data_IF_342933561728
#
_entry.id   IF_342933561728
#
_cell.length_a   1.000
_cell.length_b   1.000
_cell.length_c   1.000
_cell.angle_alpha   90.00
_cell.angle_beta   90.00
_cell.angle_gamma   90.00
#
_symmetry.space_group_name_H-M   'P 1'
#
loop_
_entity.id
_entity.type
_entity.pdbx_description
1 polymer ?
#
# COMPACT_ATOMS: atom_id res chain seq x y z
N UNK A 1 1.93 -19.16 11.69
CA UNK A 1 0.78 -18.88 12.17
C UNK A 1 0.98 -17.41 12.07
N UNK A 2 0.41 -16.64 11.01
CA UNK A 2 0.81 -15.27 11.22
C UNK A 2 -0.28 -14.33 12.65
N UNK A 3 1.07 -13.24 13.26
CA UNK A 3 0.54 -12.62 14.80
C UNK A 3 -0.40 -12.11 14.17
N UNK A 4 -0.82 -12.20 12.86
CA UNK A 4 -2.34 -10.70 12.73
C UNK A 4 -3.32 -11.27 13.28
N UNK A 5 -3.58 -12.32 13.46
CA UNK A 5 -4.92 -12.60 14.24
C UNK A 5 -5.23 -12.53 15.82
N UNK A 6 -4.24 -11.03 16.02
CA UNK A 6 -4.30 -10.55 17.78
C UNK A 6 -4.80 -9.54 18.00
N UNK A 7 -5.92 -9.59 19.23
CA UNK A 7 -6.48 -8.01 19.27
C UNK A 7 -5.44 -7.45 19.60
N UNK A 8 -4.25 -7.72 19.67
CA UNK A 8 -2.97 -6.96 20.29
C UNK A 8 -2.85 -5.38 19.15
N UNK A 9 -3.17 -5.85 17.59
CA UNK A 9 -2.74 -4.96 16.56
C UNK A 9 -4.02 -4.30 16.24
N UNK A 10 -4.99 -4.30 16.68
CA UNK A 10 -6.76 -3.30 16.72
C UNK A 10 -5.37 -1.73 17.31
N UNK A 11 -6.56 -0.93 16.43
CA UNK A 11 -6.51 0.46 17.08
C UNK A 11 -6.79 0.48 18.57
N UNK A 12 -7.70 -0.19 19.32
CA UNK A 12 -7.84 -0.42 20.97
C UNK A 12 -7.22 -1.34 21.42
N UNK A 13 -6.57 -2.08 20.51
CA UNK A 13 -5.68 -2.84 21.13
C UNK A 13 -4.02 -2.21 21.32
N UNK A 14 -3.43 -1.48 20.38
CA UNK A 14 -2.45 0.00 20.98
C UNK A 14 -3.06 0.69 21.90
N UNK A 15 -4.13 1.25 21.64
CA UNK A 15 -4.33 2.15 22.76
C UNK A 15 -4.11 1.58 24.02
N UNK A 16 -4.59 0.24 24.49
CA UNK A 16 -4.66 -0.24 25.71
C UNK A 16 -2.93 -0.77 26.27
N UNK A 17 -2.26 -1.24 24.97
CA UNK A 17 -0.66 -1.89 25.01
C UNK A 17 0.13 0.02 25.78
N UNK A 18 -0.14 0.87 25.22
CA UNK A 18 0.02 2.26 25.65
C UNK A 18 -0.12 2.90 26.91
N UNK A 19 -1.30 2.20 27.27
CA UNK A 19 -1.88 2.12 28.69
C UNK A 19 -1.21 1.68 29.81
N UNK A 20 -0.81 0.23 29.29
CA UNK A 20 -0.34 -0.60 30.16
C UNK A 20 1.04 -0.25 30.04
N UNK A 21 1.99 -0.42 29.27
CA UNK A 21 3.34 0.46 29.11
C UNK A 21 3.61 1.16 29.66
N UNK A 22 2.91 2.27 29.87
CA UNK A 22 2.77 3.90 30.39
C UNK A 22 2.79 3.37 32.00
N UNK A 23 2.39 2.65 32.39
CA UNK A 23 1.58 2.10 33.71
C UNK A 23 2.37 1.02 34.53
N UNK A 24 3.70 1.02 33.67
CA UNK A 24 4.59 -0.03 34.36
C UNK A 24 5.80 0.47 35.22
N UNK A 25 6.11 0.20 35.66
CA UNK A 25 7.27 0.66 37.23
C UNK A 25 8.79 0.46 36.32
N UNK A 26 8.76 0.35 35.44
CA UNK A 26 10.26 0.22 34.78
C UNK A 26 10.90 1.44 34.45
N UNK A 27 12.48 1.45 34.28
CA UNK A 27 12.79 2.45 33.36
C UNK A 27 12.17 2.92 31.84
N UNK A 28 12.58 4.33 31.91
CA UNK A 28 11.54 4.62 30.39
C UNK A 28 12.38 4.07 29.11
N UNK A 29 13.41 3.89 29.19
CA UNK A 29 14.28 3.28 27.93
C UNK A 29 13.54 1.87 27.96
N UNK A 30 12.94 1.21 29.33
CA UNK A 30 12.58 -0.09 28.50
C UNK A 30 11.39 0.07 28.02
N UNK A 31 10.69 0.68 28.56
CA UNK A 31 9.13 1.92 27.89
C UNK A 31 8.95 1.90 26.38
N UNK A 32 10.39 2.51 26.08
CA UNK A 32 10.73 3.03 24.23
C UNK A 32 10.96 1.30 23.83
N UNK A 33 11.99 0.59 24.08
CA UNK A 33 12.04 -0.57 23.82
C UNK A 33 10.79 -1.76 23.38
N UNK A 34 9.60 -1.37 24.44
CA UNK A 34 8.36 -2.30 23.96
C UNK A 34 7.70 -1.86 23.18
N UNK A 35 7.88 -0.52 22.78
CA UNK A 35 7.12 0.57 21.84
C UNK A 35 7.86 0.57 20.19
N UNK A 36 9.11 0.11 20.80
CA UNK A 36 9.58 0.24 19.23
C UNK A 36 9.57 -1.10 18.98
N UNK A 37 9.32 -2.23 19.89
CA UNK A 37 9.68 -3.85 19.35
C UNK A 37 8.07 -4.29 18.78
N UNK A 38 6.64 -3.71 19.06
CA UNK A 38 5.25 -3.62 18.65
C UNK A 38 5.83 -2.80 17.71
N UNK A 39 6.09 -1.46 17.10
CA UNK A 39 6.24 -1.16 16.05
C UNK A 39 7.10 -1.86 15.00
N UNK A 40 8.04 -2.49 15.02
CA UNK A 40 8.74 -3.06 13.77
C UNK A 40 8.16 -4.31 13.37
N UNK A 41 7.14 -4.85 14.66
CA UNK A 41 6.14 -5.81 14.12
C UNK A 41 5.23 -5.27 13.19
N UNK A 42 4.12 -4.48 13.53
CA UNK A 42 3.16 -3.57 13.08
C UNK A 42 3.96 -3.11 11.52
N UNK A 43 5.19 -3.12 11.50
CA UNK A 43 6.06 -2.69 10.06
C UNK A 43 6.27 -3.82 9.16
N UNK A 44 6.14 -4.67 9.60
CA UNK A 44 6.31 -6.28 8.87
C UNK A 44 5.30 -6.18 8.42
N UNK A 45 5.23 -5.80 6.62
CA UNK A 45 4.09 -5.82 6.11
C UNK A 45 4.28 -7.23 5.51
N UNK A 46 3.13 -8.33 5.19
CA UNK A 46 3.14 -9.61 4.30
C UNK A 46 1.91 -9.16 3.25
N UNK A 47 1.58 -10.04 2.15
CA UNK A 47 0.97 -9.93 1.35
C UNK A 47 -0.80 -10.43 2.10
N UNK A 48 -1.28 -9.57 1.86
CA UNK A 48 -3.06 -9.63 2.01
C UNK A 48 -3.46 -11.05 1.22
N UNK A 49 -3.39 -11.05 -0.20
CA UNK A 49 -3.19 -11.82 -1.45
C UNK A 49 -1.85 -12.41 -1.60
N UNK A 50 -1.56 -14.16 -1.39
CA UNK A 50 -0.43 -14.51 -1.63
C UNK A 50 0.03 -14.80 -2.89
N UNK A 51 -1.19 -14.68 -3.90
CA UNK A 51 -0.80 -14.88 -5.26
C UNK A 51 -0.79 -13.06 -5.71
N UNK A 52 -0.44 -12.26 -5.14
CA UNK A 52 -0.31 -11.06 -5.76
C UNK A 52 0.85 -10.84 -6.71
N UNK A 53 1.91 -11.02 -5.90
CA UNK A 53 3.04 -11.35 -6.86
C UNK A 53 3.22 -12.12 -8.41
N UNK A 54 2.29 -13.42 -8.48
CA UNK A 54 2.46 -14.05 -9.20
C UNK A 54 1.30 -13.35 -10.13
N UNK A 55 0.46 -12.64 -9.77
CA UNK A 55 -0.34 -12.09 -10.68
C UNK A 55 0.05 -10.72 -11.38
N UNK A 56 1.17 -10.40 -10.59
CA UNK A 56 1.68 -9.06 -11.40
C UNK A 56 3.03 -9.52 -12.51
N UNK A 57 3.13 -10.53 -12.54
CA UNK A 57 4.13 -11.23 -13.11
C UNK A 57 3.18 -12.24 -14.40
N UNK A 58 2.22 -12.20 -14.33
CA UNK A 58 1.27 -13.13 -15.18
C UNK A 58 0.87 -11.54 -16.22
N UNK A 59 0.48 -10.66 -15.49
CA UNK A 59 -0.02 -9.53 -16.30
C UNK A 59 1.46 -8.78 -16.71
N UNK A 60 1.98 -8.83 -16.19
CA UNK A 60 3.69 -8.35 -17.27
C UNK A 60 3.41 -9.33 -18.26
N UNK A 61 3.74 -10.57 -18.37
CA UNK A 61 3.87 -11.77 -19.60
C UNK A 61 3.06 -11.25 -20.71
N UNK A 62 1.96 -10.62 -19.85
CA UNK A 62 1.02 -10.73 -21.11
C UNK A 62 0.81 -8.72 -22.16
N UNK A 63 1.79 -8.71 -21.60
CA UNK A 63 2.47 -7.04 -21.94
C UNK A 63 1.84 -6.04 -21.33
N UNK A 64 1.15 -6.30 -20.41
CA UNK A 64 0.19 -5.42 -20.02
C UNK A 64 1.15 -4.32 -19.04
N UNK A 65 1.36 -3.18 -18.77
CA UNK A 65 1.88 -1.94 -18.20
C UNK A 65 1.50 -2.50 -16.54
N UNK A 66 2.55 -2.48 -16.07
CA UNK A 66 2.12 -2.24 -14.53
C UNK A 66 3.41 -1.12 -13.73
N UNK A 67 2.56 -0.66 -12.51
CA UNK A 67 3.55 -0.02 -11.86
C UNK A 67 2.37 0.31 -10.30
N UNK A 68 3.60 0.81 -9.25
CA UNK A 68 2.82 1.19 -8.14
C UNK A 68 2.14 2.10 -7.71
N UNK A 69 1.22 2.36 -7.12
CA UNK A 69 0.77 4.04 -6.80
C UNK A 69 0.14 3.82 -5.41
N UNK A 70 0.99 4.40 -4.46
CA UNK A 70 0.43 4.70 -2.86
C UNK A 70 0.63 6.06 -2.49
N UNK A 71 -0.19 6.13 -1.13
CA UNK A 71 -0.46 7.37 -0.36
C UNK A 71 0.65 7.95 0.25
N UNK A 72 1.83 7.06 0.54
CA UNK A 72 3.39 7.06 1.26
C UNK A 72 3.75 8.26 0.74
N UNK A 73 4.57 8.91 1.79
CA UNK A 73 5.73 9.58 1.45
C UNK A 73 7.20 9.29 0.77
N UNK A 74 7.49 9.93 -0.58
CA UNK A 74 8.62 9.52 -0.78
C UNK A 74 9.80 9.02 -0.05
N UNK A 75 10.01 9.68 1.14
CA UNK A 75 10.62 9.06 1.81
C UNK A 75 11.23 7.76 2.27
N UNK A 76 10.16 7.23 2.24
CA UNK A 76 9.47 5.70 2.29
C UNK A 76 9.88 4.63 1.07
N UNK A 77 10.56 5.49 0.10
CA UNK A 77 10.51 4.79 -1.04
C UNK A 77 11.20 3.53 -1.17
N UNK A 78 12.55 3.96 -0.14
CA UNK A 78 13.75 2.82 -0.11
C UNK A 78 13.33 1.42 0.32
N UNK A 79 12.37 2.07 1.40
CA UNK A 79 12.03 0.75 2.79
C UNK A 79 10.95 0.10 2.05
N UNK A 80 10.25 0.63 0.84
CA UNK A 80 8.77 0.36 0.56
C UNK A 80 9.56 -0.78 -0.61
N UNK A 81 10.46 -0.50 -1.34
CA UNK A 81 11.26 -1.57 -2.28
C UNK A 81 11.63 -2.44 -1.77
N UNK A 82 12.44 -2.64 -0.62
CA UNK A 82 13.22 -3.70 0.18
C UNK A 82 11.81 -4.62 0.44
N UNK A 83 10.78 -4.29 0.78
CA UNK A 83 9.33 -4.66 1.30
C UNK A 83 8.85 -5.79 -0.08
N UNK A 84 8.98 -4.78 -1.06
CA UNK A 84 8.20 -5.24 -2.11
C UNK A 84 9.06 -6.56 -2.78
N UNK A 85 9.98 -6.42 -3.17
CA UNK A 85 11.71 -7.48 -2.90
C UNK A 85 11.45 -8.57 -1.89
N UNK A 86 11.45 -8.58 -0.80
CA UNK A 86 11.03 -9.44 0.03
C UNK A 86 9.47 -10.37 -0.22
N UNK A 87 8.49 -9.65 -0.65
CA UNK A 87 7.58 -10.15 -0.99
C UNK A 87 7.50 -10.38 -2.62
N UNK A 88 8.68 -10.50 -3.08
CA UNK A 88 8.54 -11.26 -5.11
C UNK A 88 8.23 -10.29 -5.84
N UNK A 89 7.21 -9.04 -5.16
CA UNK A 89 6.62 -8.02 -5.71
C UNK A 89 7.51 -7.35 -6.71
N UNK A 90 7.52 -7.61 -8.15
CA UNK A 90 8.49 -7.43 -9.14
C UNK A 90 7.72 -5.81 -9.98
N UNK A 91 7.56 -4.50 -10.30
CA UNK A 91 7.07 -3.49 -11.08
C UNK A 91 7.84 -3.75 -12.15
N UNK A 92 9.61 -3.68 -12.51
CA UNK A 92 9.84 -3.30 -12.86
C UNK A 92 10.30 -3.93 -14.48
N UNK A 93 9.41 -5.06 -14.86
CA UNK A 93 9.10 -5.63 -15.58
C UNK A 93 7.96 -4.87 -16.94
N UNK A 94 8.06 -4.61 -17.66
CA UNK A 94 6.75 -3.86 -18.51
C UNK A 94 6.35 -2.54 -17.51
N UNK A 95 7.19 -2.00 -16.95
CA UNK A 95 6.82 -0.40 -16.91
C UNK A 95 6.40 0.92 -17.60
N UNK A 96 5.87 1.33 -18.32
CA UNK A 96 5.43 2.38 -18.98
C UNK A 96 6.46 3.73 -18.87
N UNK A 97 7.14 3.83 -17.22
CA UNK A 97 7.88 4.73 -16.70
C UNK A 97 9.77 4.38 -17.13
N UNK A 98 10.11 4.91 -17.25
CA UNK A 98 11.62 4.81 -17.57
C UNK A 98 12.45 4.13 -15.80
N UNK A 99 12.79 3.10 -16.22
CA UNK A 99 13.35 2.68 -14.40
C UNK A 99 14.12 2.88 -14.22
N UNK A 100 15.44 3.57 -14.92
CA UNK A 100 16.49 4.21 -14.59
C UNK A 100 16.70 5.67 -13.83
N UNK A 101 15.32 6.43 -13.84
CA UNK A 101 15.00 7.49 -13.64
C UNK A 101 13.92 7.70 -11.86
N UNK A 102 14.27 8.30 -11.26
CA UNK A 102 13.85 9.17 -10.10
C UNK A 102 13.02 9.98 -10.75
N UNK A 103 11.64 10.23 -10.76
CA UNK A 103 11.35 11.14 -11.74
C UNK A 103 10.25 12.12 -10.49
N UNK A 104 10.63 13.30 -10.24
CA UNK A 104 9.36 14.07 -9.44
C UNK A 104 8.80 14.94 -9.61
N UNK A 105 7.29 15.20 -9.83
CA UNK A 105 6.21 15.92 -10.21
C UNK A 105 6.75 17.32 -9.19
N UNK A 106 7.12 18.70 -10.12
CA UNK A 106 7.05 19.66 -10.08
C UNK A 106 6.64 20.35 -8.86
N UNK A 107 4.80 20.06 -8.92
CA UNK A 107 3.41 20.78 -8.38
C UNK A 107 3.22 19.98 -7.06
N UNK A 108 2.76 18.65 -7.11
CA UNK A 108 2.42 17.53 -6.01
C UNK A 108 3.97 17.33 -5.43
N UNK A 109 5.22 17.50 -5.72
CA UNK A 109 6.21 16.86 -4.89
C UNK A 109 6.39 15.22 -5.09
N UNK A 110 5.47 14.62 -6.03
CA UNK A 110 5.14 12.92 -6.23
C UNK A 110 6.57 12.78 -6.71
N UNK A 111 6.49 11.16 -6.53
CA UNK A 111 7.96 10.93 -6.63
C UNK A 111 7.76 9.34 -7.33
N UNK A 112 8.15 9.49 -8.28
CA UNK A 112 8.43 7.53 -9.20
C UNK A 112 9.84 7.61 -9.14
N UNK A 113 9.79 6.64 -8.25
CA UNK A 113 11.13 5.63 -8.05
C UNK A 113 10.65 3.85 -7.65
N UNK A 114 11.50 3.19 -8.30
CA UNK A 114 11.58 1.59 -8.36
C UNK A 114 10.28 1.10 -8.71
N UNK A 115 9.40 1.79 -9.88
CA UNK A 115 8.41 1.56 -10.37
C UNK A 115 7.04 1.70 -9.89
N UNK A 116 6.90 2.42 -8.68
CA UNK A 116 6.26 3.08 -7.86
C UNK A 116 5.98 4.32 -8.04
N UNK A 117 4.99 5.51 -7.66
CA UNK A 117 4.63 6.19 -7.84
C UNK A 117 4.24 6.70 -6.29
N UNK A 118 5.17 7.16 -5.46
CA UNK A 118 4.64 7.97 -3.98
C UNK A 118 4.02 9.06 -4.06
N UNK A 119 2.60 9.06 -3.98
CA UNK A 119 2.44 10.52 -4.21
C UNK A 119 2.07 11.56 -2.50
N UNK A 120 3.09 11.45 -2.01
CA UNK A 120 2.95 12.31 -0.38
C UNK A 120 1.95 12.80 0.13
N UNK A 121 0.79 11.96 0.26
CA UNK A 121 -0.64 12.18 0.84
C UNK A 121 -1.30 12.92 -0.10
N UNK A 122 -0.99 13.58 -1.33
CA UNK A 122 -1.87 14.23 -2.22
C UNK A 122 -2.82 12.90 -3.27
N UNK A 123 -3.68 13.03 -3.33
CA UNK A 123 -4.57 12.74 -4.03
C UNK A 123 -4.33 12.17 -5.22
N UNK A 124 -4.64 10.74 -5.61
CA UNK A 124 -3.85 9.60 -6.42
C UNK A 124 -4.14 10.04 -7.77
N UNK A 125 -5.50 10.15 -7.94
CA UNK A 125 -6.17 11.43 -9.27
C UNK A 125 -5.74 11.74 -9.72
N UNK A 126 -4.92 12.79 -9.22
CA UNK A 126 -4.65 14.05 -9.27
C UNK A 126 -3.54 13.73 -9.80
N UNK A 127 -2.43 12.88 -9.08
CA UNK A 127 -1.05 12.56 -9.55
C UNK A 127 -1.02 11.88 -10.56
N UNK A 128 -1.99 10.70 -10.41
CA UNK A 128 -1.69 9.58 -11.60
C UNK A 128 -1.71 10.64 -12.78
N UNK A 129 -3.00 11.40 -13.11
CA UNK A 129 -3.14 11.78 -14.44
C UNK A 129 -2.13 13.02 -14.62
N UNK A 130 -1.40 13.78 -13.83
CA UNK A 130 0.24 14.56 -14.04
C UNK A 130 1.23 13.50 -14.68
N UNK A 131 1.19 12.43 -13.96
CA UNK A 131 2.38 11.25 -14.56
C UNK A 131 1.75 10.65 -16.12
N UNK A 132 0.77 10.39 -16.11
CA UNK A 132 0.00 10.32 -17.17
C UNK A 132 0.04 11.53 -18.26
N UNK A 133 -0.31 12.69 -18.17
CA UNK A 133 -0.08 13.82 -18.86
C UNK A 133 1.68 14.29 -19.36
N UNK A 134 2.14 14.58 -18.89
CA UNK A 134 3.42 14.87 -18.76
C UNK A 134 4.63 13.61 -18.87
N UNK A 135 4.77 12.60 -18.59
CA UNK A 135 5.75 11.63 -18.42
C UNK A 135 4.99 10.56 -19.65
N UNK A 136 3.88 9.96 -19.20
CA UNK A 136 3.74 8.58 -19.80
C UNK A 136 3.14 8.56 -21.22
N UNK A 137 2.76 9.63 -22.08
CA UNK A 137 1.69 10.71 -22.86
C UNK A 137 2.30 11.91 -22.96
N UNK A 138 3.29 12.56 -23.29
CA UNK A 138 3.42 14.00 -23.02
C UNK A 138 2.95 14.65 -24.27
N UNK A 139 2.60 13.63 -25.24
CA UNK A 139 1.95 14.23 -26.84
C UNK A 139 0.51 13.97 -26.63
N UNK A 140 -0.27 13.55 -25.72
CA UNK A 140 -1.45 13.34 -25.66
C UNK A 140 -2.49 14.65 -26.03
N UNK A 141 -2.15 15.35 -25.86
CA UNK A 141 -3.11 16.60 -26.60
C UNK A 141 -2.75 17.21 -27.74
N UNK A 142 -1.35 16.64 -28.16
CA UNK A 142 -0.98 16.68 -30.03
C UNK A 142 -1.96 15.59 -30.56
N UNK A 143 -2.10 14.33 -30.40
CA UNK A 143 -2.75 13.08 -30.42
C UNK A 143 -4.43 13.56 -30.76
N UNK A 144 -4.57 14.13 -29.61
CA UNK A 144 -6.30 14.46 -29.99
C UNK A 144 -6.85 15.71 -30.78
N UNK A 145 -5.65 16.26 -30.72
CA UNK A 145 -6.27 17.65 -31.82
C UNK A 145 -5.70 17.79 -33.36
N UNK A 146 -5.57 16.12 -33.82
CA UNK A 146 -5.71 16.33 -35.44
C UNK A 146 -4.16 15.34 -35.78
N UNK A 147 -5.13 14.27 -35.99
CA UNK A 147 -4.92 13.47 -37.24
C UNK A 147 -3.34 12.89 -38.22
N UNK A 148 -2.16 13.52 -37.30
CA UNK A 148 -0.90 12.94 -37.55
C UNK A 148 -0.15 11.94 -36.77
N UNK A 149 -0.28 10.71 -37.34
CA UNK A 149 -0.10 9.30 -37.03
C UNK A 149 1.75 9.33 -36.74
N UNK A 150 2.23 10.45 -35.61
CA UNK A 150 3.49 10.19 -35.27
C UNK A 150 3.76 8.31 -34.99
N UNK A 151 4.42 7.92 -34.76
CA UNK A 151 5.30 6.70 -34.70
C UNK A 151 3.99 6.15 -33.30
N UNK A 152 3.32 5.31 -33.86
CA UNK A 152 2.10 4.63 -32.91
C UNK A 152 2.80 4.42 -31.53
N UNK A 153 2.28 5.48 -30.60
CA UNK A 153 2.66 5.32 -29.01
C UNK A 153 1.21 4.12 -28.49
N UNK A 154 1.55 3.14 -28.01
CA UNK A 154 0.85 2.07 -27.82
C UNK A 154 0.00 2.56 -26.54
N UNK A 155 -0.99 3.02 -27.17
CA UNK A 155 -2.58 3.53 -26.02
C UNK A 155 -2.96 2.77 -25.46
N UNK A 156 -2.88 2.50 -24.46
CA UNK A 156 -3.42 1.36 -23.98
C UNK A 156 -4.93 1.53 -24.10
N UNK A 157 -5.68 0.14 -24.09
CA UNK A 157 -7.31 0.29 -24.47
C UNK A 157 -8.04 0.64 -22.90
N UNK A 158 -7.34 0.62 -22.12
CA UNK A 158 -7.71 0.51 -20.62
C UNK A 158 -6.65 0.28 -19.45
N UNK A 159 -7.05 1.35 -18.86
CA UNK A 159 -6.36 1.19 -16.96
C UNK A 159 -7.10 1.01 -16.31
N UNK A 160 -6.66 0.24 -15.95
CA UNK A 160 -7.39 -0.78 -14.27
C UNK A 160 -6.70 -0.48 -13.33
N UNK A 161 -7.74 0.12 -12.09
CA UNK A 161 -6.78 0.59 -10.97
C UNK A 161 -7.34 0.19 -9.92
N UNK A 162 -6.87 -0.44 -8.83
CA UNK A 162 -7.16 -1.49 -8.11
C UNK A 162 -6.56 -0.65 -6.43
N UNK A 163 -7.20 -0.57 -5.40
CA UNK A 163 -7.16 0.18 -4.26
C UNK A 163 -8.03 -0.57 -3.16
N UNK A 164 -7.79 -0.42 -1.56
CA UNK A 164 -8.02 -1.10 -0.30
C UNK A 164 -9.34 0.24 -0.05
N UNK A 165 -8.93 1.29 -0.31
CA UNK A 165 -9.87 2.97 -0.32
C UNK A 165 -10.90 3.33 -1.19
N UNK A 166 -11.97 2.99 -1.04
CA UNK A 166 -12.96 3.65 -2.10
C UNK A 166 -12.73 4.74 -2.68
N UNK A 167 -12.37 5.68 -1.79
CA UNK A 167 -12.30 7.26 -1.96
C UNK A 167 -10.76 6.84 -2.89
N UNK A 168 -9.98 6.63 -2.99
CA UNK A 168 -9.23 6.28 -4.19
C UNK A 168 -9.10 6.15 -5.34
N UNK A 169 -10.23 4.92 -5.23
CA UNK A 169 -10.79 4.68 -6.97
C UNK A 169 -11.52 5.77 -7.38
N UNK A 170 -12.37 6.11 -6.56
CA UNK A 170 -13.36 6.93 -7.25
C UNK A 170 -12.59 8.26 -7.72
N UNK A 171 -11.43 8.63 -6.72
CA UNK A 171 -10.77 9.59 -7.44
C UNK A 171 -9.80 9.23 -8.44
N UNK A 172 -9.25 8.22 -9.03
CA UNK A 172 -8.25 7.91 -10.35
C UNK A 172 -9.63 7.99 -11.15
N UNK A 173 -10.45 7.39 -11.09
CA UNK A 173 -11.72 6.76 -12.03
C UNK A 173 -12.20 8.52 -12.25
N UNK A 174 -12.32 9.52 -11.25
CA UNK A 174 -12.85 10.41 -11.78
C UNK A 174 -12.28 11.84 -12.38
N UNK A 175 -10.69 11.36 -11.99
CA UNK A 175 -9.56 12.49 -11.99
C UNK A 175 -8.21 12.60 -13.41
N UNK A 176 -8.77 11.27 -13.94
CA UNK A 176 -7.70 10.60 -15.12
C UNK A 176 -7.95 11.20 -16.38
N UNK A 177 -8.36 12.70 -16.31
CA UNK A 177 -9.23 13.59 -18.34
C UNK A 177 -8.56 12.85 -18.85
N UNK A 178 -6.76 12.67 -18.72
CA UNK A 178 -6.05 12.62 -19.94
C UNK A 178 -6.16 11.16 -20.69
N UNK A 179 -6.55 10.37 -19.46
CA UNK A 179 -6.80 8.87 -19.87
C UNK A 179 -8.05 8.72 -20.76
N UNK A 180 -9.00 9.80 -20.12
CA UNK A 180 -10.67 10.00 -21.20
C UNK A 180 -10.16 10.75 -22.37
N UNK A 181 -9.59 11.77 -22.32
CA UNK A 181 -9.28 12.46 -23.68
C UNK A 181 -8.54 11.12 -24.78
N UNK A 182 -7.85 10.54 -24.18
CA UNK A 182 -6.88 9.47 -25.21
C UNK A 182 -7.82 8.32 -25.42
N UNK A 183 -9.52 8.56 -25.47
CA UNK A 183 -10.05 7.09 -25.17
C UNK A 183 -9.93 6.11 -24.32
N UNK A 184 -8.93 5.76 -23.35
CA UNK A 184 -8.79 5.30 -22.32
C UNK A 184 -9.68 4.65 -21.49
N UNK A 185 -9.88 3.53 -21.87
CA UNK A 185 -11.56 2.77 -20.74
C UNK A 185 -10.90 2.96 -19.18
N UNK A 186 -11.19 3.55 -18.20
CA UNK A 186 -11.01 3.35 -16.64
C UNK A 186 -12.03 2.47 -15.74
N UNK A 187 -11.29 1.74 -15.07
CA UNK A 187 -12.07 0.33 -14.33
C UNK A 187 -11.95 0.43 -13.20
N UNK A 188 -12.10 0.93 -12.32
CA UNK A 188 -11.44 0.60 -10.68
C UNK A 188 -12.31 -0.42 -9.88
N UNK A 189 -10.83 -1.28 -9.08
CA UNK A 189 -11.67 -2.35 -8.33
C UNK A 189 -11.46 -1.89 -6.76
N UNK A 190 -12.33 -1.37 -5.94
CA UNK A 190 -12.37 -0.99 -4.84
C UNK A 190 -12.07 -2.81 -4.19
N UNK A 191 -11.03 -3.54 -3.54
CA UNK A 191 -11.25 -4.55 -2.55
C UNK A 191 -11.22 -3.89 -0.93
N UNK A 192 -12.27 -4.80 -0.81
CA UNK A 192 -12.40 -4.54 0.86
C UNK A 192 -11.87 -6.31 1.70
N UNK A 193 -10.97 -6.10 2.67
CA UNK A 193 -10.91 -7.22 3.67
C UNK A 193 -12.44 -7.52 4.11
N UNK A 194 -12.93 -8.95 4.30
CA UNK A 194 -13.79 -9.14 4.51
C UNK A 194 -14.05 -8.56 5.83
N UNK A 195 -15.13 -8.12 6.10
CA UNK A 195 -15.62 -7.60 7.26
C UNK A 195 -14.98 -8.25 8.68
N UNK A 196 -13.84 -7.70 9.63
CA UNK A 196 -13.42 -8.25 11.04
C UNK A 196 -14.58 -8.78 11.51
N UNK A 197 -14.56 -10.21 12.01
CA UNK A 197 -15.31 -10.68 12.41
C UNK A 197 -15.74 -10.24 14.11
N UNK A 198 -17.01 -9.84 14.61
CA UNK A 198 -16.71 -8.96 15.38
C UNK A 198 -16.58 -9.63 16.68
N UNK A 199 -16.14 -8.63 17.54
CA UNK A 199 -15.10 -8.67 18.57
C UNK A 199 -15.30 -9.73 19.60
N UNK A 200 -14.35 -10.53 20.22
CA UNK A 200 -14.81 -11.65 20.74
C UNK A 200 -15.86 -11.30 22.23
N UNK A 201 -16.85 -11.94 22.58
CA UNK A 201 -17.34 -11.62 23.98
C UNK A 201 -16.16 -10.96 24.99
N UNK A 202 -15.22 -12.01 25.25
CA UNK A 202 -14.14 -12.05 26.11
C UNK A 202 -13.05 -11.31 25.53
N UNK A 203 -13.05 -10.50 24.55
CA UNK A 203 -11.94 -9.32 24.01
C UNK A 203 -10.90 -8.70 24.82
N UNK A 204 -11.35 -8.04 25.95
CA UNK A 204 -10.63 -7.73 27.29
C UNK A 204 -9.98 -8.46 27.86
N UNK A 205 -10.44 -10.25 28.36
CA UNK A 205 -9.66 -10.74 29.35
C UNK A 205 -7.98 -11.65 27.86
N UNK A 206 -8.85 -11.73 26.85
CA UNK A 206 -7.72 -12.21 25.50
C UNK A 206 -6.90 -10.83 25.24
N UNK A 207 -7.10 -9.79 25.44
CA UNK A 207 -5.94 -8.30 25.10
C UNK A 207 -5.29 -8.67 26.37
N UNK A 208 -6.03 -8.11 27.47
CA UNK A 208 -4.65 -8.24 28.66
C UNK A 208 -4.05 -9.36 28.29
N UNK A 209 -4.22 -10.81 28.39
CA UNK A 209 -3.23 -12.00 27.83
C UNK A 209 -2.34 -11.33 27.13
N UNK A 210 -2.34 -11.25 25.99
CA UNK A 210 -1.67 -10.98 24.54
C UNK A 210 -0.55 -9.68 25.24
N UNK A 211 -1.16 -8.81 25.92
CA UNK A 211 -0.59 -7.57 25.98
C UNK A 211 0.79 -8.22 26.97
N UNK A 212 0.16 -9.07 27.81
CA UNK A 212 1.09 -9.54 29.12
C UNK A 212 2.08 -10.70 28.57
N UNK A 213 2.08 -11.41 27.47
CA UNK A 213 2.61 -12.33 26.91
C UNK A 213 4.08 -11.21 25.89
N UNK A 214 3.46 -10.21 25.27
CA UNK A 214 4.20 -9.50 24.63
C UNK A 214 5.06 -8.53 25.49
N UNK A 215 4.77 -8.26 26.99
CA UNK A 215 5.46 -7.29 27.44
C UNK A 215 6.59 -7.76 28.08
N UNK A 216 6.13 -9.44 29.18
CA UNK A 216 7.47 -10.18 29.67
C UNK A 216 7.60 -11.12 29.14
N UNK A 217 6.97 -11.53 27.79
CA UNK A 217 7.67 -12.65 27.39
C UNK A 217 8.40 -12.19 25.68
N UNK A 218 8.47 -11.28 25.55
CA UNK A 218 8.37 -10.79 24.26
C UNK A 218 8.29 -11.31 23.12
N UNK A 219 7.03 -12.00 23.39
CA UNK A 219 6.37 -13.11 22.66
C UNK A 219 4.62 -12.73 21.72
N UNK A 220 4.25 -12.41 21.01
CA UNK A 220 3.41 -12.09 20.13
C UNK A 220 2.65 -13.55 19.93
N UNK A 221 1.73 -13.57 21.07
CA UNK A 221 0.16 -14.56 20.38
C UNK A 221 -0.98 -14.16 19.78
N UNK A 222 -1.18 -14.98 19.06
CA UNK A 222 -2.67 -15.09 18.38
C UNK A 222 -4.20 -15.00 19.55
N UNK A 223 -5.18 -14.93 18.67
CA UNK A 223 -6.54 -14.69 19.88
C UNK A 223 -6.72 -16.55 20.03
N UNK A 224 -6.26 -17.06 19.02
CA UNK A 224 -7.17 -18.37 19.21
C UNK A 224 -5.64 -19.31 20.14
N UNK A 225 -4.55 -19.01 20.38
CA UNK A 225 -3.70 -19.04 21.57
C UNK A 225 -3.93 -18.93 22.68
N UNK A 226 -4.10 -17.07 22.37
CA UNK A 226 -4.91 -16.81 24.20
C UNK A 226 -5.99 -16.99 24.41
N UNK A 227 -7.09 -17.77 23.86
CA UNK A 227 -8.52 -18.08 23.99
C UNK A 227 -8.05 -19.97 24.86
N UNK A 228 -7.04 -20.57 24.36
CA UNK A 228 -6.71 -21.41 24.56
C UNK A 228 -5.96 -21.19 25.89
N UNK A 229 -5.66 -20.62 26.70
CA UNK A 229 -4.95 -19.98 27.74
C UNK A 229 -5.62 -19.58 28.62
N UNK A 230 -6.67 -19.15 28.08
CA UNK A 230 -7.45 -18.33 29.48
C UNK A 230 -9.17 -18.78 29.64
#
# INVERSE_FOLDING_TARGET
MSPRNSTLFTPMGLKRFQEVVNKLNIPYQDKVAHCQRLQAILDEKVLVEQNTARVVKMLQARGCWVFGLTSRYSAMAHRTKQTMDRLGINFSANSPLPPTLALQDPDTKALFCNNVIFTNAIDKGEVLDRFLSNVIFPNAAAAVAGGAHGPKEQIPQELVFVDDRIGNVESVVRNTHVAMKLGIRITGYHYTVAAPPPPPRDARTLLEYEINQFVQKKRVVSDKEARTAT
#
